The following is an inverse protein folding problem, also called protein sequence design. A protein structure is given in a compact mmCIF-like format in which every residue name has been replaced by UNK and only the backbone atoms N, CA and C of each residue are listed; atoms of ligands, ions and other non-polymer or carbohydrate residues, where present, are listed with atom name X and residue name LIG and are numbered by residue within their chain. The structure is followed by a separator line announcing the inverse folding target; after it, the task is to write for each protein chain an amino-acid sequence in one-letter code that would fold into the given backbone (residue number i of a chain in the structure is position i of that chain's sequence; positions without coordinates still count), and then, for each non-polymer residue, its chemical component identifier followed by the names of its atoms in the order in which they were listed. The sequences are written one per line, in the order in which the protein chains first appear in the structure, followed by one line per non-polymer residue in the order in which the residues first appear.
data_IF_752038557120
#
_entry.id   IF_752038557120
#
_cell.length_a   1.000
_cell.length_b   1.000
_cell.length_c   1.000
_cell.angle_alpha   90.00
_cell.angle_beta   90.00
_cell.angle_gamma   90.00
#
_symmetry.space_group_name_H-M   'P 1'
#
loop_
_entity.id
_entity.type
_entity.pdbx_description
1 polymer ?
#
# COMPACT_ATOMS: atom_id res chain seq x y z
N UNK A 1 6.56 -21.65 -15.19
CA UNK A 1 6.44 -21.04 -13.83
C UNK A 1 7.07 -19.30 -14.08
N UNK A 2 6.12 -18.73 -13.74
CA UNK A 2 6.12 -17.29 -13.93
C UNK A 2 6.97 -16.63 -12.94
N UNK A 3 8.21 -16.55 -12.73
CA UNK A 3 9.12 -15.52 -11.61
C UNK A 3 9.52 -14.33 -12.77
N UNK A 4 9.47 -13.20 -12.14
CA UNK A 4 9.38 -11.96 -12.30
C UNK A 4 10.50 -11.45 -10.92
N UNK A 5 11.96 -10.90 -12.43
CA UNK A 5 12.97 -10.20 -11.52
C UNK A 5 13.06 -8.79 -11.39
N UNK A 6 13.05 -7.60 -10.74
CA UNK A 6 13.51 -6.44 -11.29
C UNK A 6 14.93 -5.79 -10.64
N UNK A 7 16.03 -5.91 -11.21
CA UNK A 7 17.28 -5.61 -11.03
C UNK A 7 17.43 -4.06 -11.39
N UNK A 8 18.04 -3.61 -10.64
CA UNK A 8 18.47 -1.96 -10.39
C UNK A 8 17.38 -1.29 -11.42
N UNK A 9 16.41 -1.56 -11.42
CA UNK A 9 15.28 -0.88 -12.20
C UNK A 9 14.94 0.70 -11.72
N UNK A 10 15.42 1.81 -13.12
CA UNK A 10 15.58 2.86 -13.41
C UNK A 10 14.55 3.49 -14.32
N UNK A 11 13.77 4.57 -14.10
CA UNK A 11 12.83 5.76 -14.76
C UNK A 11 13.47 6.57 -14.71
N UNK A 12 13.55 7.25 -15.98
CA UNK A 12 13.70 8.89 -15.89
C UNK A 12 13.28 9.41 -17.11
N UNK A 13 12.34 10.35 -17.07
CA UNK A 13 11.40 11.39 -17.83
C UNK A 13 12.41 12.41 -18.40
N UNK A 14 12.63 12.43 -19.83
CA UNK A 14 13.51 13.41 -20.62
C UNK A 14 13.12 15.01 -19.90
N UNK A 15 13.85 15.68 -19.50
CA UNK A 15 13.02 17.25 -19.76
C UNK A 15 12.92 18.12 -20.44
N UNK A 16 11.50 18.32 -21.06
CA UNK A 16 10.83 18.32 -21.90
C UNK A 16 10.80 20.11 -22.44
N UNK A 17 11.05 20.81 -21.33
CA UNK A 17 11.42 22.18 -21.11
C UNK A 17 12.74 22.80 -21.97
N UNK A 18 12.12 22.56 -22.90
CA UNK A 18 13.32 23.77 -24.58
C UNK A 18 12.91 25.11 -23.56
N UNK A 19 13.63 25.72 -23.58
CA UNK A 19 13.34 27.49 -23.96
C UNK A 19 12.63 28.18 -24.53
N UNK A 20 11.58 28.29 -23.86
CA UNK A 20 10.35 29.20 -24.39
C UNK A 20 9.70 30.10 -23.38
N UNK A 21 10.46 31.16 -22.96
CA UNK A 21 10.17 32.24 -22.17
C UNK A 21 9.24 31.94 -20.76
N UNK A 22 9.70 32.52 -20.01
CA UNK A 22 9.27 32.64 -18.56
C UNK A 22 8.21 33.82 -18.59
N UNK A 23 7.37 33.12 -19.02
CA UNK A 23 5.90 34.38 -18.77
C UNK A 23 5.24 34.46 -17.46
N UNK A 24 5.99 35.78 -16.67
CA UNK A 24 5.50 36.36 -15.71
C UNK A 24 4.15 35.87 -15.44
N UNK A 25 3.66 35.20 -14.03
CA UNK A 25 2.23 35.34 -13.49
C UNK A 25 1.60 34.08 -13.57
N UNK A 26 1.94 32.94 -13.41
CA UNK A 26 1.50 31.74 -13.05
C UNK A 26 1.41 31.14 -11.67
N UNK A 27 1.19 30.65 -11.28
CA UNK A 27 1.29 29.83 -9.56
C UNK A 27 1.93 28.99 -10.06
N UNK A 28 2.78 29.08 -8.93
CA UNK A 28 4.00 27.70 -8.98
C UNK A 28 3.15 26.44 -8.86
N UNK A 29 3.05 25.50 -9.80
CA UNK A 29 3.05 24.23 -9.87
C UNK A 29 3.78 23.64 -8.83
N UNK A 30 3.03 22.71 -7.77
CA UNK A 30 3.39 22.05 -6.67
C UNK A 30 4.91 21.62 -7.36
N UNK A 31 6.14 21.80 -6.88
CA UNK A 31 7.29 21.06 -7.08
C UNK A 31 6.96 19.49 -6.82
N UNK A 32 7.03 18.65 -7.51
CA UNK A 32 6.92 16.76 -6.90
C UNK A 32 8.53 16.92 -6.24
N UNK A 33 7.84 16.12 -5.26
CA UNK A 33 9.42 15.39 -4.32
C UNK A 33 10.53 14.61 -5.32
N UNK A 34 10.58 14.54 -6.70
CA UNK A 34 11.05 13.40 -7.25
C UNK A 34 12.31 13.97 -6.94
N UNK A 35 13.21 13.32 -7.68
CA UNK A 35 14.53 13.42 -7.63
C UNK A 35 14.59 14.26 -9.33
N UNK A 36 15.30 15.19 -9.33
CA UNK A 36 15.23 16.07 -10.63
C UNK A 36 17.13 15.91 -11.23
N UNK A 37 17.45 15.75 -12.14
CA UNK A 37 18.95 15.52 -13.09
C UNK A 37 19.20 16.17 -13.94
N UNK A 38 20.38 15.95 -14.21
CA UNK A 38 20.51 16.70 -15.67
C UNK A 38 19.51 16.23 -16.60
N UNK A 39 19.41 14.90 -16.64
CA UNK A 39 19.14 14.05 -17.30
C UNK A 39 17.79 14.26 -17.58
N UNK A 40 16.80 14.45 -16.76
CA UNK A 40 15.21 14.60 -16.46
C UNK A 40 14.99 14.62 -15.09
N UNK A 41 13.59 14.29 -15.20
CA UNK A 41 13.08 13.76 -13.51
C UNK A 41 13.05 12.29 -13.44
N UNK A 42 13.60 11.66 -12.12
CA UNK A 42 13.80 9.91 -12.23
C UNK A 42 12.26 9.78 -11.23
N UNK A 43 11.56 9.58 -11.68
CA UNK A 43 10.29 8.92 -11.26
C UNK A 43 10.41 7.42 -11.02
N UNK A 44 11.44 6.63 -11.14
CA UNK A 44 12.17 5.43 -10.22
C UNK A 44 13.36 5.28 -9.78
N UNK A 45 13.86 5.36 -9.12
CA UNK A 45 14.92 4.85 -8.44
C UNK A 45 15.52 3.48 -8.69
N UNK A 46 16.76 3.05 -8.21
CA UNK A 46 17.76 1.97 -7.72
C UNK A 46 16.00 0.80 -7.03
N UNK A 47 14.87 0.19 -8.01
CA UNK A 47 14.39 -0.58 -8.02
C UNK A 47 14.76 -2.43 -8.14
N UNK A 48 14.09 -3.11 -6.84
CA UNK A 48 15.17 -4.40 -6.93
C UNK A 48 13.77 -5.06 -6.54
N UNK A 49 13.63 -6.03 -6.98
CA UNK A 49 12.45 -6.99 -6.10
C UNK A 49 12.64 -8.85 -7.29
N UNK A 50 12.90 -9.65 -6.29
CA UNK A 50 12.72 -10.89 -6.97
C UNK A 50 10.73 -11.25 -6.73
N UNK A 51 9.83 -11.52 -7.75
CA UNK A 51 8.95 -12.02 -7.53
C UNK A 51 8.66 -13.32 -7.91
N UNK A 52 8.59 -14.41 -6.93
CA UNK A 52 8.13 -15.62 -6.78
C UNK A 52 7.07 -15.77 -8.00
N UNK A 53 7.32 -17.14 -8.70
CA UNK A 53 5.64 -17.89 -8.96
C UNK A 53 4.00 -17.99 -8.28
N UNK A 54 3.61 -17.13 -8.74
CA UNK A 54 2.01 -17.46 -8.26
C UNK A 54 1.92 -16.82 -7.01
N UNK A 55 3.42 -15.68 -6.50
CA UNK A 55 3.49 -14.63 -5.57
C UNK A 55 2.33 -13.27 -5.99
N UNK A 56 1.66 -12.95 -5.18
CA UNK A 56 1.14 -11.83 -4.64
C UNK A 56 1.80 -10.33 -4.21
N UNK A 57 2.43 -9.84 -5.16
CA UNK A 57 2.80 -8.53 -4.64
C UNK A 57 2.20 -7.28 -4.75
N UNK A 58 1.88 -6.11 -4.01
CA UNK A 58 1.34 -5.16 -3.91
C UNK A 58 2.34 -3.96 -4.07
N UNK A 59 2.20 -2.84 -5.02
CA UNK A 59 2.51 -1.73 -4.62
C UNK A 59 1.90 -0.61 -4.20
N UNK A 60 2.62 -0.32 -2.89
CA UNK A 60 1.62 0.94 -2.40
C UNK A 60 2.50 1.92 -2.09
N UNK A 61 2.20 3.18 -1.74
CA UNK A 61 2.81 4.71 -1.56
C UNK A 61 1.99 5.95 -2.00
N UNK A 62 2.20 6.98 -1.67
CA UNK A 62 1.60 8.53 -2.44
C UNK A 62 1.43 8.15 -3.76
N UNK A 63 0.21 9.19 -3.95
CA UNK A 63 0.29 10.03 -5.71
C UNK A 63 1.40 10.12 -6.36
N UNK A 64 2.08 9.57 -7.15
CA UNK A 64 3.38 9.78 -7.95
C UNK A 64 4.56 9.63 -7.54
N UNK A 65 4.22 8.40 -6.61
CA UNK A 65 5.39 8.16 -5.99
C UNK A 65 6.26 6.99 -7.09
N UNK A 66 5.83 6.25 -8.47
CA UNK A 66 6.62 5.63 -9.33
C UNK A 66 5.76 4.73 -9.45
N UNK A 67 4.64 4.04 -8.68
CA UNK A 67 4.03 2.25 -8.87
C UNK A 67 3.32 1.76 -9.91
N UNK A 68 2.49 2.95 -10.59
CA UNK A 68 1.98 2.86 -11.91
C UNK A 68 3.20 2.80 -12.92
N UNK A 69 3.99 3.72 -12.95
CA UNK A 69 5.09 3.54 -14.10
C UNK A 69 6.23 2.61 -13.85
N UNK A 70 6.35 2.05 -12.64
CA UNK A 70 6.94 0.06 -12.23
C UNK A 70 6.32 -0.73 -13.06
N UNK A 71 4.64 -0.53 -12.62
CA UNK A 71 3.82 -2.30 -13.51
C UNK A 71 4.00 -1.74 -15.02
N UNK A 72 3.83 -0.25 -15.20
CA UNK A 72 4.06 -0.21 -17.03
C UNK A 72 5.23 -0.54 -17.42
N UNK A 73 6.40 -0.25 -16.82
CA UNK A 73 7.47 -0.68 -17.18
C UNK A 73 7.39 -2.27 -17.40
N UNK A 74 7.01 -3.07 -16.42
CA UNK A 74 6.87 -4.60 -16.60
C UNK A 74 6.15 -4.98 -18.01
N UNK A 75 4.71 -4.00 -17.80
CA UNK A 75 3.41 -4.22 -19.02
C UNK A 75 4.59 -4.13 -20.44
N UNK A 76 5.42 -3.35 -20.66
CA UNK A 76 6.24 -2.92 -21.67
C UNK A 76 5.47 -1.61 -22.27
N UNK A 77 4.76 -0.60 -21.80
CA UNK A 77 4.36 0.14 -21.87
C UNK A 77 4.98 1.30 -21.56
N UNK A 78 5.74 1.53 -20.93
CA UNK A 78 6.61 2.49 -20.61
C UNK A 78 8.32 1.68 -20.79
N UNK A 79 9.15 2.43 -21.37
CA UNK A 79 10.47 1.98 -21.66
C UNK A 79 11.35 1.90 -20.35
N UNK A 80 12.40 1.40 -19.62
CA UNK A 80 13.01 1.30 -18.68
C UNK A 80 14.44 2.18 -19.22
N UNK A 81 14.42 3.21 -17.87
CA UNK A 81 16.08 3.96 -18.77
C UNK A 81 17.11 3.09 -18.20
N UNK A 82 17.43 2.11 -17.04
CA UNK A 82 18.11 1.38 -16.40
C UNK A 82 17.60 0.29 -15.63
N UNK A 83 18.77 -0.57 -15.93
CA UNK A 83 18.52 -1.90 -15.03
C UNK A 83 18.00 -3.30 -16.40
N UNK A 84 17.66 -4.40 -15.33
CA UNK A 84 17.15 -5.57 -16.10
C UNK A 84 16.11 -6.29 -15.60
N UNK A 85 14.77 -6.31 -16.64
CA UNK A 85 13.55 -7.11 -16.36
C UNK A 85 13.41 -8.65 -16.83
N UNK A 86 13.43 -9.20 -16.23
CA UNK A 86 13.33 -10.74 -16.44
C UNK A 86 11.89 -10.99 -16.04
N UNK A 87 11.37 -12.20 -16.94
CA UNK A 87 10.28 -12.59 -16.82
C UNK A 87 10.70 -14.35 -17.37
N UNK A 88 10.31 -15.23 -16.20
CA UNK A 88 10.81 -16.57 -16.56
C UNK A 88 12.21 -16.68 -17.35
N UNK A 89 12.87 -16.06 -16.05
CA UNK A 89 14.50 -15.90 -16.95
C UNK A 89 15.19 -15.44 -17.95
N UNK A 90 14.00 -14.60 -18.53
CA UNK A 90 14.43 -13.86 -20.22
C UNK A 90 14.41 -12.56 -19.78
N UNK A 91 15.46 -11.80 -20.13
CA UNK A 91 14.97 -10.35 -20.53
C UNK A 91 14.68 -9.78 -21.25
N UNK A 92 13.37 -8.65 -20.84
CA UNK A 92 12.42 -8.51 -22.13
C UNK A 92 11.92 -7.28 -21.88
N UNK A 93 12.88 -6.50 -21.57
CA UNK A 93 13.27 -4.88 -21.76
C UNK A 93 13.19 -4.20 -23.01
N UNK A 94 13.04 -5.14 -23.83
CA UNK A 94 13.36 -4.54 -25.75
C UNK A 94 12.09 -5.13 -25.84
N UNK A 95 11.02 -6.32 -25.39
CA UNK A 95 10.45 -7.59 -25.48
C UNK A 95 8.82 -6.24 -25.90
N UNK A 96 8.05 -6.55 -26.74
CA UNK A 96 6.90 -6.05 -27.19
C UNK A 96 5.55 -6.46 -26.11
N UNK A 97 5.00 -5.35 -25.44
CA UNK A 97 3.51 -5.91 -24.51
C UNK A 97 2.69 -7.33 -24.89
N UNK A 98 2.73 -7.46 -26.29
CA UNK A 98 1.67 -8.46 -26.61
C UNK A 98 2.59 -9.70 -26.90
N UNK A 99 4.07 -9.41 -26.45
CA UNK A 99 5.06 -10.67 -26.32
C UNK A 99 5.55 -11.24 -25.16
N UNK A 100 5.33 -10.62 -24.06
CA UNK A 100 5.86 -10.88 -22.40
C UNK A 100 4.87 -12.08 -21.61
N UNK A 101 3.99 -12.43 -22.26
CA UNK A 101 2.59 -13.52 -21.79
C UNK A 101 2.24 -12.94 -20.34
N UNK A 102 1.90 -11.47 -20.71
CA UNK A 102 1.27 -10.67 -19.31
C UNK A 102 -0.23 -10.28 -19.56
N UNK A 103 -1.22 -10.29 -19.01
CA UNK A 103 -2.13 -8.79 -19.13
C UNK A 103 -2.43 -8.31 -18.44
N UNK A 104 -3.15 -7.18 -18.36
CA UNK A 104 -3.22 -5.64 -17.93
C UNK A 104 -4.87 -5.59 -17.49
N UNK A 105 -4.78 -5.41 -16.48
CA UNK A 105 -6.62 -4.49 -16.38
C UNK A 105 -5.55 -2.75 -15.50
N UNK A 106 -6.57 -2.27 -16.30
CA UNK A 106 -5.99 -0.52 -15.95
C UNK A 106 -7.18 -0.29 -14.87
N UNK A 107 -6.99 0.98 -14.54
CA UNK A 107 -7.81 1.58 -13.03
C UNK A 107 -9.28 2.26 -14.43
N UNK A 108 -9.51 2.44 -15.27
CA UNK A 108 -10.58 2.81 -16.38
C UNK A 108 -11.38 1.29 -17.23
N UNK A 109 -10.98 0.65 -16.34
CA UNK A 109 -11.49 -0.60 -17.14
C UNK A 109 -11.35 -0.94 -18.60
N UNK A 110 -11.13 0.29 -19.47
CA UNK A 110 -10.61 0.15 -20.71
C UNK A 110 -11.27 -0.94 -21.19
N UNK A 111 -12.63 -1.27 -21.31
CA UNK A 111 -13.25 -1.73 -22.43
C UNK A 111 -14.14 -1.44 -23.67
N UNK A 112 -13.76 -1.81 -24.12
CA UNK A 112 -14.69 -1.71 -25.79
C UNK A 112 -16.20 -1.28 -25.83
N UNK A 113 -16.24 0.12 -26.15
CA UNK A 113 -18.04 0.08 -25.42
C UNK A 113 -19.33 -0.12 -26.54
N UNK A 114 -18.39 -0.85 -27.63
CA UNK A 114 -19.38 -1.17 -28.62
C UNK A 114 -19.74 -2.67 -29.07
N UNK A 115 -18.79 -3.22 -28.19
CA UNK A 115 -18.60 -4.42 -28.04
C UNK A 115 -19.58 -4.91 -26.94
N UNK A 116 -20.09 -6.51 -26.81
CA UNK A 116 -21.05 -6.86 -26.13
C UNK A 116 -19.64 -7.28 -24.76
N UNK A 117 -19.81 -7.87 -23.42
CA UNK A 117 -19.39 -8.93 -22.04
C UNK A 117 -18.27 -9.88 -23.06
N UNK A 118 -19.36 -10.48 -23.76
CA UNK A 118 -18.64 -11.62 -24.54
C UNK A 118 -17.72 -11.24 -25.79
N UNK A 119 -18.00 -10.19 -26.26
CA UNK A 119 -16.53 -9.55 -27.38
C UNK A 119 -16.00 -8.92 -26.62
N UNK A 120 -15.89 -8.19 -25.90
CA UNK A 120 -14.87 -7.83 -25.22
C UNK A 120 -14.13 -9.19 -24.78
N UNK A 121 -14.11 -10.06 -23.89
CA UNK A 121 -13.82 -11.53 -23.65
C UNK A 121 -13.32 -12.13 -24.41
N UNK A 122 -13.71 -12.36 -25.99
CA UNK A 122 -13.33 -13.10 -26.99
C UNK A 122 -11.88 -12.15 -27.69
N UNK A 123 -12.02 -10.94 -27.69
CA UNK A 123 -11.28 -10.18 -28.73
C UNK A 123 -9.65 -10.30 -28.50
N UNK A 124 -9.09 -10.58 -27.20
CA UNK A 124 -7.58 -10.77 -27.36
C UNK A 124 -7.18 -12.47 -27.99
N UNK A 125 -8.20 -13.30 -27.73
CA UNK A 125 -8.06 -14.45 -28.24
C UNK A 125 -8.38 -14.51 -29.72
N UNK A 126 -9.05 -14.04 -30.56
CA UNK A 126 -9.47 -13.61 -31.89
C UNK A 126 -8.17 -12.84 -32.32
N UNK A 127 -7.54 -11.78 -32.00
CA UNK A 127 -6.16 -11.46 -32.09
C UNK A 127 -5.00 -12.22 -32.82
N UNK A 128 -4.89 -13.90 -31.25
CA UNK A 128 -4.16 -14.60 -31.51
C UNK A 128 -4.27 -15.82 -32.46
N UNK A 129 -5.88 -15.58 -33.18
CA UNK A 129 -5.95 -16.30 -34.26
C UNK A 129 -6.17 -18.45 -33.59
N UNK A 130 -7.28 -18.04 -32.21
CA UNK A 130 -7.27 -19.33 -31.44
C UNK A 130 -8.65 -19.36 -32.21
N UNK A 131 -8.42 -21.19 -32.11
CA UNK A 131 -9.78 -22.01 -32.38
C UNK A 131 -11.35 -21.57 -31.43
N UNK A 132 -12.51 -21.28 -32.91
CA UNK A 132 -13.53 -20.65 -32.50
C UNK A 132 -14.52 -21.39 -31.21
N UNK A 133 -14.25 -22.85 -30.98
CA UNK A 133 -14.50 -23.12 -30.18
C UNK A 133 -14.01 -23.58 -28.95
N UNK A 134 -12.15 -23.33 -28.32
CA UNK A 134 -11.36 -22.68 -27.90
C UNK A 134 -11.64 -21.85 -27.05
N UNK A 135 -12.14 -20.72 -28.12
CA UNK A 135 -12.52 -19.08 -27.27
C UNK A 135 -13.79 -18.80 -26.92
N UNK A 136 -14.82 -19.78 -27.32
CA UNK A 136 -16.00 -20.31 -26.60
C UNK A 136 -15.75 -20.78 -25.04
N UNK A 137 -15.36 -21.59 -24.61
CA UNK A 137 -15.02 -22.70 -23.43
C UNK A 137 -14.21 -21.47 -22.81
N UNK A 138 -13.42 -20.47 -23.13
CA UNK A 138 -12.20 -20.03 -22.44
C UNK A 138 -13.52 -18.74 -21.92
N UNK A 139 -13.58 -18.42 -22.54
CA UNK A 139 -14.58 -16.96 -22.88
C UNK A 139 -15.66 -17.90 -21.05
N UNK A 140 -16.55 -18.81 -20.82
CA UNK A 140 -17.58 -19.16 -20.48
C UNK A 140 -17.33 -19.69 -19.33
N UNK A 141 -16.01 -20.43 -19.12
CA UNK A 141 -15.08 -20.88 -18.09
C UNK A 141 -14.81 -19.54 -17.23
N UNK A 142 -14.26 -18.28 -17.75
CA UNK A 142 -13.75 -17.39 -17.12
C UNK A 142 -15.30 -16.59 -16.95
N UNK A 143 -16.34 -16.36 -17.23
CA UNK A 143 -17.19 -15.77 -16.83
C UNK A 143 -17.96 -16.48 -15.82
N UNK A 144 -18.25 -18.04 -15.93
CA UNK A 144 -17.95 -18.96 -14.44
C UNK A 144 -17.83 -18.20 -13.48
N UNK A 145 -16.51 -18.63 -13.53
CA UNK A 145 -15.03 -17.99 -12.19
C UNK A 145 -15.57 -16.96 -12.11
N UNK A 146 -16.03 -15.61 -12.83
CA UNK A 146 -16.33 -14.15 -12.17
C UNK A 146 -17.68 -13.75 -12.09
N UNK A 147 -18.83 -14.57 -11.97
CA UNK A 147 -19.98 -14.48 -11.86
C UNK A 147 -20.93 -13.62 -12.91
N UNK A 148 -20.50 -13.71 -14.35
CA UNK A 148 -20.93 -12.89 -14.92
C UNK A 148 -21.58 -13.65 -16.29
N UNK A 149 -21.62 -15.13 -16.07
CA UNK A 149 -22.12 -15.33 -17.44
C UNK A 149 -23.59 -15.08 -18.06
N UNK A 150 -24.23 -14.39 -16.82
CA UNK A 150 -25.69 -14.01 -17.52
C UNK A 150 -25.63 -12.23 -17.64
N UNK A 151 -24.89 -11.85 -18.11
CA UNK A 151 -24.18 -10.37 -18.73
C UNK A 151 -23.50 -10.33 -19.78
N UNK A 152 -23.24 -11.70 -20.43
CA UNK A 152 -22.26 -12.08 -21.73
C UNK A 152 -22.76 -11.27 -23.02
N UNK A 153 -24.18 -11.29 -22.61
CA UNK A 153 -24.78 -10.42 -24.51
C UNK A 153 -24.86 -9.03 -24.01
N UNK A 154 -24.71 -8.20 -22.89
CA UNK A 154 -24.88 -7.20 -22.25
C UNK A 154 -23.63 -6.35 -22.99
N UNK A 155 -23.74 -4.87 -23.40
CA UNK A 155 -23.22 -4.01 -23.17
C UNK A 155 -22.30 -3.14 -22.00
N UNK A 156 -21.02 -2.75 -22.24
CA UNK A 156 -20.37 -2.16 -21.14
C UNK A 156 -21.63 -1.05 -20.49
N UNK A 157 -22.25 0.25 -21.15
CA UNK A 157 -23.42 0.56 -20.57
C UNK A 157 -24.02 0.37 -19.77
N UNK A 158 -24.38 -1.16 -19.83
CA UNK A 158 -26.21 -1.50 -19.02
C UNK A 158 -25.04 -2.45 -17.97
N UNK A 159 -24.12 -2.18 -17.53
CA UNK A 159 -23.37 -3.20 -16.11
C UNK A 159 -23.10 -2.06 -14.94
N UNK A 160 -23.28 -2.09 -13.76
CA UNK A 160 -22.20 -1.35 -12.97
C UNK A 160 -20.87 -1.47 -12.79
N UNK A 161 -20.47 -0.65 -12.09
CA UNK A 161 -18.89 -0.25 -11.65
C UNK A 161 -18.48 -1.81 -11.65
N UNK A 162 -18.68 -2.50 -10.22
CA UNK A 162 -18.44 -4.14 -10.28
C UNK A 162 -18.39 -4.87 -11.56
N UNK A 163 -19.89 -4.68 -12.26
CA UNK A 163 -20.10 -5.31 -13.18
C UNK A 163 -18.52 -5.22 -14.45
N UNK A 164 -18.85 -4.22 -14.69
CA UNK A 164 -17.34 -3.39 -15.54
C UNK A 164 -16.09 -3.96 -15.19
N UNK A 165 -15.23 -4.19 -13.92
CA UNK A 165 -14.36 -4.61 -13.38
C UNK A 165 -14.50 -5.97 -13.49
N UNK A 166 -14.98 -7.08 -13.35
CA UNK A 166 -15.33 -8.05 -13.33
C UNK A 166 -15.03 -8.46 -14.77
N UNK A 167 -15.67 -7.81 -16.21
CA UNK A 167 -15.51 -7.43 -17.53
C UNK A 167 -13.84 -7.91 -17.83
N UNK A 168 -13.63 -6.45 -17.07
CA UNK A 168 -12.34 -5.92 -17.44
C UNK A 168 -11.00 -7.04 -17.14
N UNK A 169 -11.65 -7.69 -16.07
CA UNK A 169 -10.54 -9.22 -15.09
C UNK A 169 -10.85 -10.20 -16.11
N UNK A 170 -12.02 -10.76 -16.57
CA UNK A 170 -12.43 -11.54 -17.92
C UNK A 170 -11.56 -11.54 -18.60
N UNK A 171 -11.66 -10.59 -19.46
CA UNK A 171 -10.94 -10.18 -20.52
C UNK A 171 -9.29 -10.50 -20.22
N UNK A 172 -8.77 -10.16 -19.05
CA UNK A 172 -7.17 -10.37 -18.76
C UNK A 172 -7.31 -11.89 -18.86
N UNK A 173 -8.02 -12.33 -17.86
CA UNK A 173 -8.12 -13.56 -17.39
C UNK A 173 -7.86 -14.94 -18.62
N UNK A 174 -8.81 -14.62 -19.30
CA UNK A 174 -9.20 -15.54 -20.36
C UNK A 174 -7.64 -15.78 -21.42
N UNK A 175 -6.91 -15.18 -21.36
CA UNK A 175 -5.67 -15.41 -22.14
C UNK A 175 -4.69 -16.57 -20.86
N UNK A 176 -5.11 -16.75 -20.19
CA UNK A 176 -4.20 -17.11 -19.14
C UNK A 176 -2.95 -16.88 -18.99
N UNK A 177 -2.97 -15.90 -18.60
CA UNK A 177 -1.55 -14.95 -18.64
C UNK A 177 -0.83 -15.67 -17.64
N UNK A 178 0.85 -15.74 -18.05
CA UNK A 178 1.79 -16.09 -16.58
C UNK A 178 1.60 -14.82 -15.63
N UNK A 179 1.74 -13.71 -15.59
CA UNK A 179 1.69 -12.59 -15.08
C UNK A 179 0.49 -11.95 -14.96
N UNK A 180 -0.30 -11.30 -14.00
CA UNK A 180 -1.65 -10.66 -14.22
C UNK A 180 -1.23 -9.15 -13.52
N UNK A 181 -1.11 -7.98 -14.28
CA UNK A 181 -0.79 -6.52 -13.56
C UNK A 181 -2.36 -5.78 -13.71
N UNK A 182 -1.94 -5.30 -12.35
CA UNK A 182 -3.71 -4.62 -12.59
C UNK A 182 -2.93 -3.18 -11.72
N UNK A 183 -3.38 -2.09 -12.46
CA UNK A 183 -3.16 -0.93 -11.96
C UNK A 183 -4.29 0.22 -11.73
N UNK A 184 -4.33 0.22 -9.92
CA UNK A 184 -5.57 0.73 -9.15
C UNK A 184 -6.86 0.55 -9.77
N UNK A 185 -7.43 -1.32 -9.70
CA UNK A 185 -8.40 -1.55 -10.32
C UNK A 185 -9.64 -1.58 -9.36
N UNK A 186 -9.71 -1.07 -8.28
CA UNK A 186 -10.98 -0.70 -7.23
C UNK A 186 -11.00 1.07 -6.49
N UNK A 187 -10.29 1.90 -7.65
CA UNK A 187 -10.14 2.98 -7.04
C UNK A 187 -11.32 3.54 -7.47
N UNK A 188 -12.32 3.59 -8.37
CA UNK A 188 -13.11 4.01 -9.22
C UNK A 188 -15.01 3.64 -8.60
N UNK A 189 -14.23 2.17 -7.34
CA UNK A 189 -15.97 1.57 -6.38
C UNK A 189 -15.92 2.32 -5.41
N UNK A 190 -17.11 2.39 -5.02
CA UNK A 190 -17.90 2.55 -4.01
C UNK A 190 -17.03 1.68 -2.83
N UNK A 191 -17.23 2.41 -1.65
CA UNK A 191 -16.75 1.62 -0.09
C UNK A 191 -17.18 -0.13 -0.23
N UNK A 192 -18.73 -0.13 -0.16
CA UNK A 192 -19.33 -1.51 -0.09
C UNK A 192 -18.67 -2.33 -1.41
N UNK A 193 -18.69 -2.04 -2.56
CA UNK A 193 -18.58 -2.67 -4.07
C UNK A 193 -17.08 -3.03 -4.27
N UNK A 194 -16.38 -1.94 -3.36
CA UNK A 194 -14.95 -2.10 -3.13
C UNK A 194 -14.55 -3.72 -2.31
N UNK A 195 -15.11 -3.58 -0.77
CA UNK A 195 -14.93 -4.60 0.17
C UNK A 195 -15.66 -5.98 -0.64
N UNK A 196 -16.48 -6.11 -1.26
CA UNK A 196 -16.81 -7.49 -1.84
C UNK A 196 -16.05 -7.22 -3.48
N UNK A 197 -15.42 -7.06 -4.18
CA UNK A 197 -14.84 -6.76 -5.42
C UNK A 197 -13.50 -7.57 -4.82
N UNK A 198 -12.52 -6.81 -3.66
CA UNK A 198 -11.41 -6.93 -2.60
C UNK A 198 -11.55 -8.92 -2.86
N UNK A 199 -12.83 -9.33 -1.39
CA UNK A 199 -12.74 -10.75 -1.68
C UNK A 199 -13.03 -11.59 -2.90
N UNK A 200 -13.91 -10.98 -3.74
CA UNK A 200 -13.66 -11.86 -5.34
C UNK A 200 -12.29 -11.74 -5.78
N UNK A 201 -11.55 -10.78 -6.06
CA UNK A 201 -9.94 -10.96 -6.54
C UNK A 201 -9.10 -11.98 -5.14
N UNK A 202 -9.35 -12.43 -3.92
CA UNK A 202 -8.91 -13.31 -3.17
C UNK A 202 -9.19 -14.37 -3.55
N UNK A 203 -10.73 -14.80 -3.84
CA UNK A 203 -10.79 -16.41 -4.61
C UNK A 203 -10.36 -16.62 -6.24
N UNK A 204 -10.45 -15.44 -6.70
CA UNK A 204 -9.70 -15.41 -8.14
C UNK A 204 -8.01 -16.00 -8.15
N UNK A 205 -7.36 -15.61 -7.27
CA UNK A 205 -6.54 -15.88 -7.10
C UNK A 205 -6.31 -17.40 -7.03
N UNK A 206 -7.21 -17.83 -5.98
CA UNK A 206 -7.13 -18.74 -5.73
C UNK A 206 -7.36 -20.28 -7.16
N UNK A 207 -7.91 -20.15 -7.99
CA UNK A 207 -8.55 -20.60 -9.46
C UNK A 207 -7.31 -20.13 -9.99
N UNK A 208 -6.63 -19.18 -10.45
CA UNK A 208 -6.10 -18.97 -11.73
C UNK A 208 -4.68 -18.79 -11.28
N UNK A 209 -3.52 -19.88 -11.64
CA UNK A 209 -2.41 -20.01 -12.11
C UNK A 209 -1.18 -19.05 -12.46
N UNK A 210 -1.58 -17.81 -11.89
CA UNK A 210 -0.41 -16.15 -12.41
C UNK A 210 0.03 -15.39 -11.21
N UNK A 211 1.05 -15.10 -11.60
CA UNK A 211 1.88 -14.15 -10.09
C UNK A 211 1.38 -12.74 -10.71
N UNK A 212 0.97 -11.98 -9.40
CA UNK A 212 -0.07 -10.80 -9.54
C UNK A 212 1.04 -10.02 -9.20
N UNK A 213 0.90 -8.75 -9.79
CA UNK A 213 1.62 -7.36 -9.46
C UNK A 213 0.40 -6.13 -9.71
N UNK A 214 -0.18 -5.42 -8.07
CA UNK A 214 -1.13 -4.90 -8.32
C UNK A 214 -0.75 -3.80 -7.48
N UNK A 215 -1.13 -2.30 -8.05
CA UNK A 215 -1.05 -1.27 -7.66
C UNK A 215 -2.46 -0.38 -6.73
N UNK A 216 -1.58 -0.11 -5.66
CA UNK A 216 -2.89 0.89 -5.29
C UNK A 216 -2.32 1.80 -4.37
N UNK A 217 -3.37 2.74 -3.62
CA UNK A 217 -3.20 3.58 -2.97
C UNK A 217 -3.93 3.30 -1.54
N UNK A 218 -4.38 2.14 -1.30
CA UNK A 218 -5.27 1.83 -0.43
C UNK A 218 -4.89 0.62 0.33
N UNK A 219 -4.48 1.09 1.55
CA UNK A 219 -3.38 0.40 2.75
C UNK A 219 -4.11 -1.30 2.86
N UNK A 220 -5.99 -0.90 2.93
CA UNK A 220 -6.67 -2.29 3.06
C UNK A 220 -6.35 -3.14 2.17
N UNK A 221 -6.44 -2.84 0.85
CA UNK A 221 -5.95 -3.25 -0.23
C UNK A 221 -4.52 -4.15 0.29
N UNK A 222 -3.97 -3.37 0.28
CA UNK A 222 -2.88 -3.84 0.11
C UNK A 222 -2.29 -5.01 1.63
N UNK A 223 -2.84 -4.63 2.44
CA UNK A 223 -2.74 -5.53 3.50
C UNK A 223 -3.24 -6.66 4.02
N UNK A 224 -4.59 -6.74 2.71
CA UNK A 224 -5.39 -8.33 2.79
C UNK A 224 -5.00 -8.75 1.46
N UNK A 225 -4.52 -7.94 0.23
CA UNK A 225 -4.49 -8.84 -1.04
C UNK A 225 -3.05 -9.29 -0.88
N UNK A 226 -1.82 -8.78 -0.52
CA UNK A 226 -0.59 -9.01 -0.71
C UNK A 226 0.19 -10.32 -0.07
N UNK A 227 0.84 -11.12 -0.59
CA UNK A 227 1.61 -11.81 0.25
C UNK A 227 3.07 -10.89 0.69
N UNK A 228 3.73 -10.18 -0.40
CA UNK A 228 4.61 -8.74 -0.21
C UNK A 228 4.23 -7.92 -0.66
N UNK A 229 4.14 -7.11 0.27
CA UNK A 229 4.21 -5.34 0.03
C UNK A 229 5.20 -4.38 -0.29
N UNK A 230 5.37 -3.64 -1.22
CA UNK A 230 6.27 -2.79 -1.20
C UNK A 230 5.94 -1.27 -1.23
N UNK A 231 6.37 -1.09 -0.65
CA UNK A 231 6.18 0.28 0.01
C UNK A 231 7.16 1.55 -0.68
N UNK A 232 6.20 2.20 -1.07
CA UNK A 232 7.27 3.55 -2.38
C UNK A 232 7.22 4.86 -2.22
N UNK A 233 7.91 5.93 -1.89
CA UNK A 233 8.12 7.10 -1.62
C UNK A 233 8.53 7.56 -2.55
N UNK A 234 8.75 8.95 -3.39
CA UNK A 234 9.51 9.68 -4.17
C UNK A 234 10.59 9.07 -5.11
N UNK A 235 9.67 7.91 -6.06
CA UNK A 235 11.16 7.08 -6.80
C UNK A 235 11.60 5.83 -5.99
N UNK A 236 11.55 5.73 -5.11
CA UNK A 236 12.17 4.99 -3.94
C UNK A 236 11.50 3.95 -3.22
N UNK A 237 12.04 2.38 -3.07
CA UNK A 237 11.55 1.86 -2.29
C UNK A 237 11.51 2.01 -0.68
N UNK A 238 10.96 2.32 -0.07
CA UNK A 238 10.88 2.17 1.67
C UNK A 238 10.98 1.37 1.88
N UNK A 239 10.54 -0.26 1.92
CA UNK A 239 10.11 -1.15 2.47
C UNK A 239 9.63 -2.31 1.76
N UNK A 240 10.10 -3.39 2.10
CA UNK A 240 9.55 -4.59 1.29
C UNK A 240 9.15 -6.02 2.65
N UNK A 241 8.02 -6.11 2.74
CA UNK A 241 7.63 -6.82 3.45
C UNK A 241 6.45 -7.55 3.32
N UNK A 242 5.83 -9.00 4.07
CA UNK A 242 4.51 -9.14 4.77
C UNK A 242 3.88 -7.99 5.04
N UNK A 243 2.53 -8.03 4.94
CA UNK A 243 1.50 -7.08 5.57
C UNK A 243 2.00 -7.13 6.87
N UNK A 244 2.08 -8.20 7.65
CA UNK A 244 2.34 -8.49 9.42
C UNK A 244 3.74 -7.67 9.54
N UNK A 245 4.91 -7.93 8.72
CA UNK A 245 6.40 -7.90 8.78
C UNK A 245 6.20 -5.70 8.97
N UNK A 246 5.77 -5.08 8.35
CA UNK A 246 5.27 -3.85 7.66
C UNK A 246 4.75 -3.46 8.89
N UNK A 247 4.05 -4.26 9.87
CA UNK A 247 3.09 -3.61 10.54
C UNK A 247 3.69 -3.78 12.16
N UNK A 248 4.53 -4.58 12.35
CA UNK A 248 4.99 -4.62 13.26
C UNK A 248 6.58 -4.14 13.39
N UNK A 249 7.39 -4.18 12.13
CA UNK A 249 8.49 -3.72 11.93
C UNK A 249 8.87 -2.74 11.35
N UNK A 250 8.21 -1.66 11.22
CA UNK A 250 8.28 -0.61 10.08
C UNK A 250 9.63 -0.28 9.80
N UNK A 251 10.45 0.00 9.08
CA UNK A 251 11.84 0.19 8.93
C UNK A 251 12.13 1.68 9.10
N UNK A 252 11.15 2.72 8.98
CA UNK A 252 11.62 4.46 9.18
C UNK A 252 9.64 4.82 9.52
N UNK A 253 10.19 6.38 9.98
CA UNK A 253 8.90 6.97 10.28
C UNK A 253 8.17 7.29 9.24
N UNK A 254 8.07 6.68 7.85
CA UNK A 254 7.15 7.39 7.05
C UNK A 254 6.68 6.00 6.77
N UNK A 255 7.01 4.82 6.70
CA UNK A 255 6.13 3.46 6.57
C UNK A 255 5.26 3.41 7.49
N UNK A 256 6.02 3.64 9.21
CA UNK A 256 5.08 3.47 10.33
C UNK A 256 3.99 4.35 10.29
N UNK A 257 3.93 5.51 9.82
CA UNK A 257 2.92 6.83 9.38
C UNK A 257 2.00 6.35 8.43
N UNK A 258 2.58 5.97 7.35
CA UNK A 258 2.25 4.84 6.39
C UNK A 258 1.20 3.77 6.13
N UNK A 259 1.62 2.97 7.50
CA UNK A 259 0.64 1.70 7.32
C UNK A 259 -0.07 1.74 8.74
N UNK A 260 -1.07 1.53 8.63
CA UNK A 260 -1.94 1.45 10.04
C UNK A 260 -3.29 2.43 9.94
N UNK A 261 -4.46 2.27 10.21
CA UNK A 261 -5.57 3.32 10.11
C UNK A 261 -6.54 2.88 11.24
N UNK A 262 -6.14 3.96 12.33
CA UNK A 262 -5.87 5.28 11.97
C UNK A 262 -3.86 5.47 11.90
N UNK A 263 -3.25 6.45 11.51
CA UNK A 263 -1.46 6.48 11.55
C UNK A 263 -0.82 6.03 12.73
N UNK A 264 0.39 5.66 13.19
CA UNK A 264 0.50 5.95 14.20
C UNK A 264 1.12 7.46 14.67
N UNK A 265 0.88 7.17 16.45
CA UNK A 265 1.02 8.55 16.84
C UNK A 265 2.55 8.65 17.18
N UNK A 266 3.05 9.48 16.89
CA UNK A 266 4.62 10.23 16.85
C UNK A 266 4.88 11.22 17.96
N UNK A 267 6.12 10.98 18.83
CA UNK A 267 5.74 11.58 20.16
C UNK A 267 7.44 12.25 19.88
N UNK A 268 7.60 13.48 20.66
CA UNK A 268 9.16 13.75 20.81
C UNK A 268 9.43 12.58 21.99
N UNK A 269 10.79 12.13 22.56
CA UNK A 269 11.18 11.36 23.72
C UNK A 269 12.27 10.96 23.60
N UNK A 270 12.82 10.71 25.06
CA UNK A 270 13.71 10.38 25.34
C UNK A 270 14.40 8.68 25.44
N UNK A 271 15.07 7.90 24.69
CA UNK A 271 15.79 6.63 25.03
C UNK A 271 17.06 7.12 26.03
N UNK A 272 16.75 6.16 27.09
CA UNK A 272 17.67 5.83 28.05
C UNK A 272 18.29 4.84 28.22
N UNK A 273 19.74 4.67 28.07
CA UNK A 273 20.05 3.56 28.20
C UNK A 273 21.39 3.47 29.15
N UNK A 274 20.90 2.31 30.47
CA UNK A 274 21.63 2.30 31.84
C UNK A 274 22.10 1.01 31.85
N UNK A 275 23.32 0.66 31.64
CA UNK A 275 23.64 -0.28 32.31
C UNK A 275 22.86 -1.31 31.54
N UNK A 276 22.88 -1.69 29.83
CA UNK A 276 22.35 -2.31 29.49
C UNK A 276 21.01 -2.73 29.19
N UNK A 277 19.74 -1.80 30.32
CA UNK A 277 18.60 -1.74 30.81
C UNK A 277 18.84 -0.58 29.42
N UNK A 278 17.10 -0.90 28.67
CA UNK A 278 16.64 0.48 27.95
C UNK A 278 15.54 1.29 28.31
N UNK A 279 14.67 2.05 28.54
CA UNK A 279 13.29 3.02 28.71
C UNK A 279 13.18 3.97 27.68
N UNK A 280 12.21 3.98 27.54
CA UNK A 280 11.73 5.32 26.99
C UNK A 280 11.04 6.44 27.87
N UNK A 281 11.69 7.24 28.00
CA UNK A 281 10.72 8.49 28.59
C UNK A 281 9.89 9.70 27.53
N UNK A 282 8.79 9.61 27.93
CA UNK A 282 8.13 10.63 27.34
C UNK A 282 7.63 11.30 28.76
N UNK A 283 7.64 12.89 28.14
CA UNK A 283 6.84 13.69 29.68
C UNK A 283 7.52 13.26 30.57
N UNK A 284 7.00 13.40 31.67
CA UNK A 284 6.92 12.74 33.18
C UNK A 284 6.88 11.16 33.51
N UNK A 285 6.68 10.25 32.21
CA UNK A 285 6.33 8.39 32.13
C UNK A 285 7.38 8.16 31.57
N UNK A 286 8.40 7.09 32.57
CA UNK A 286 9.22 6.04 31.94
C UNK A 286 8.99 4.84 31.90
N UNK A 287 8.80 4.48 30.57
CA UNK A 287 8.52 2.65 30.39
C UNK A 287 9.57 1.98 29.66
N UNK A 288 9.90 0.89 30.29
CA UNK A 288 10.75 -0.05 30.21
C UNK A 288 10.40 -0.71 29.27
N UNK A 289 11.29 -0.85 28.19
CA UNK A 289 11.01 -1.72 26.90
C UNK A 289 11.27 -3.27 27.26
N UNK A 290 10.45 -4.08 26.40
CA UNK A 290 10.39 -5.33 26.43
C UNK A 290 12.22 -6.09 26.14
N UNK A 291 12.09 -7.23 26.58
CA UNK A 291 13.61 -7.76 26.30
C UNK A 291 14.26 -8.23 24.81
N UNK A 292 13.17 -8.59 24.13
CA UNK A 292 13.46 -8.34 22.89
C UNK A 292 14.12 -7.12 22.43
N UNK A 293 13.17 -6.17 22.54
CA UNK A 293 13.74 -4.63 21.66
C UNK A 293 15.06 -4.07 22.39
N UNK A 294 15.10 -4.60 23.50
CA UNK A 294 16.43 -4.03 24.70
C UNK A 294 17.56 -4.99 24.29
N UNK A 295 17.33 -5.93 23.57
CA UNK A 295 18.35 -6.94 22.96
C UNK A 295 18.26 -6.53 21.72
N UNK A 296 17.65 -5.98 20.70
CA UNK A 296 18.35 -5.64 19.21
C UNK A 296 18.67 -4.20 19.56
N UNK A 297 17.97 -3.34 20.34
CA UNK A 297 19.21 -2.20 20.23
C UNK A 297 20.41 -2.23 21.10
N UNK A 298 21.00 -3.14 21.85
CA UNK A 298 21.78 -3.38 22.60
C UNK A 298 22.61 -4.10 21.18
N UNK A 299 22.67 -5.15 20.44
CA UNK A 299 23.16 -5.16 18.93
C UNK A 299 23.35 -4.54 18.34
N UNK A 300 22.28 -3.75 17.73
CA UNK A 300 22.85 -2.33 17.72
C UNK A 300 23.51 -1.24 18.34
N UNK A 301 23.89 -1.46 18.78
CA UNK A 301 25.16 -0.55 19.93
C UNK A 301 24.70 1.05 19.92
N UNK A 302 23.32 0.72 20.69
CA UNK A 302 22.11 2.13 20.51
C UNK A 302 22.60 2.62 21.74
N UNK A 303 22.72 4.06 21.66
CA UNK A 303 23.07 4.94 23.38
C UNK A 303 21.74 5.83 23.55
N UNK A 304 21.58 6.40 24.37
CA UNK A 304 20.89 7.09 25.33
C UNK A 304 21.04 8.37 24.36
N UNK A 305 19.53 8.98 23.71
CA UNK A 305 19.27 9.92 22.38
C UNK A 305 18.13 10.21 22.56
N UNK A 306 17.56 11.64 21.95
CA UNK A 306 16.32 11.76 21.64
C UNK A 306 15.95 11.12 20.41
N UNK A 307 14.52 11.00 20.06
CA UNK A 307 13.97 9.51 19.57
C UNK A 307 13.05 10.38 19.20
N UNK A 308 12.36 9.80 17.80
CA UNK A 308 10.62 9.84 17.71
C UNK A 308 9.83 8.31 18.34
N UNK A 309 9.61 8.37 19.43
CA UNK A 309 8.43 7.82 19.79
C UNK A 309 7.47 7.34 19.19
N UNK A 310 6.91 6.42 18.28
CA UNK A 310 6.27 5.91 17.63
C UNK A 310 4.74 4.75 18.42
N UNK A 311 3.90 5.23 18.81
CA UNK A 311 2.72 4.02 19.44
C UNK A 311 1.77 4.31 18.33
N UNK A 312 1.40 3.10 18.18
CA UNK A 312 -0.47 2.80 17.47
C UNK A 312 -1.30 3.36 18.68
N UNK A 313 -2.73 3.82 17.56
CA UNK A 313 -3.73 3.79 18.78
C UNK A 313 -4.36 3.11 19.28
N UNK A 314 -4.17 1.75 18.73
CA UNK A 314 -4.99 0.77 19.11
C UNK A 314 -4.15 -0.09 20.78
N UNK A 315 -2.95 0.43 20.57
CA UNK A 315 -1.51 -0.10 21.56
C UNK A 315 -2.03 1.25 22.74
N UNK A 316 -2.62 2.17 22.80
CA UNK A 316 -2.73 3.01 23.97
C UNK A 316 -3.74 2.73 24.99
N UNK A 317 -3.43 2.14 26.03
CA UNK A 317 -4.55 1.98 27.28
C UNK A 317 -4.69 3.30 28.34
N UNK A 318 -6.01 3.74 27.88
CA UNK A 318 -6.23 4.83 29.09
C UNK A 318 -6.10 4.11 30.64
N UNK A 319 -5.12 5.65 31.12
CA UNK A 319 -4.74 4.94 32.58
C UNK A 319 -6.12 5.45 33.95
N UNK A 320 -6.05 4.56 34.75
CA UNK A 320 -7.01 5.10 36.02
C UNK A 320 -6.25 6.12 37.20
N UNK A 321 -6.84 7.14 37.06
CA UNK A 321 -5.93 8.36 38.36
C UNK A 321 -4.54 9.11 37.66
N UNK A 322 -3.88 9.32 38.40
CA UNK A 322 -2.83 11.04 37.75
C UNK A 322 -2.11 9.94 36.98
N UNK A 323 -1.52 8.66 37.31
CA UNK A 323 -0.41 7.80 36.65
C UNK A 323 -0.73 7.95 34.62
N UNK A 324 0.51 8.27 34.25
CA UNK A 324 0.10 8.65 32.40
C UNK A 324 0.50 9.61 31.92
N UNK A 325 0.96 9.29 30.90
CA UNK A 325 0.92 10.86 29.68
C UNK A 325 -0.36 11.47 29.75
N UNK A 326 -0.49 12.74 29.77
CA UNK A 326 -1.54 13.16 30.09
C UNK A 326 -2.09 14.34 28.82
N UNK A 327 -3.64 14.28 28.48
CA UNK A 327 -4.17 14.93 27.55
C UNK A 327 -5.36 15.31 27.43
N UNK A 328 -5.90 16.56 26.77
CA UNK A 328 -6.87 17.05 26.99
C UNK A 328 -7.30 16.34 24.93
N UNK A 329 -9.00 15.98 25.45
CA UNK A 329 -9.65 15.28 24.25
C UNK A 329 -10.20 16.72 23.50
N UNK A 330 -9.61 16.86 21.88
CA UNK A 330 -10.22 17.53 21.16
C UNK A 330 -11.58 17.23 20.26
N UNK A 331 -11.64 16.04 20.03
CA UNK A 331 -12.65 15.60 19.19
C UNK A 331 -12.95 14.17 19.61
N UNK A 332 -14.04 13.79 19.56
CA UNK A 332 -14.73 12.58 19.94
C UNK A 332 -15.61 12.25 19.08
N UNK A 333 -15.10 10.50 18.20
CA UNK A 333 -15.61 10.08 17.20
C UNK A 333 -16.00 8.74 17.65
N UNK A 334 -17.51 8.81 17.84
CA UNK A 334 -17.87 7.15 18.25
C UNK A 334 -18.41 6.39 16.56
N UNK A 335 -17.53 5.25 17.02
CA UNK A 335 -17.24 4.21 15.43
C UNK A 335 -18.25 2.99 15.84
N UNK A 336 -19.13 3.45 16.62
CA UNK A 336 -20.03 1.99 16.95
C UNK A 336 -19.26 1.39 17.85
N UNK A 337 -18.57 0.06 17.58
CA UNK A 337 -17.76 -0.67 18.91
C UNK A 337 -16.48 -0.09 19.29
N UNK A 338 -15.98 0.55 18.83
CA UNK A 338 -15.29 1.90 19.32
C UNK A 338 -15.59 3.01 19.21
N UNK A 339 -14.42 3.85 20.52
CA UNK A 339 -14.03 5.40 19.99
C UNK A 339 -13.10 5.84 19.31
N UNK A 340 -13.13 6.69 18.72
CA UNK A 340 -11.56 7.22 18.56
C UNK A 340 -11.53 8.73 19.13
N UNK A 341 -10.56 8.66 19.92
CA UNK A 341 -10.12 10.03 20.38
C UNK A 341 -9.52 10.72 20.27
N UNK A 342 -9.45 11.80 20.02
CA UNK A 342 -8.15 12.86 19.60
C UNK A 342 -8.05 13.81 20.41
N UNK A 343 -6.73 13.63 20.79
CA UNK A 343 -6.21 14.37 22.21
C UNK A 343 -5.00 15.06 21.65
N UNK A 344 -5.13 16.20 22.10
CA UNK A 344 -3.85 16.72 22.47
C UNK A 344 -3.01 16.35 23.52
N UNK A 345 -1.66 15.84 23.82
CA UNK A 345 -0.56 15.21 24.31
C UNK A 345 0.56 15.20 23.88
N UNK A 346 1.40 16.10 24.89
CA UNK A 346 2.74 16.79 24.09
C UNK A 346 3.04 17.73 23.33
N UNK A 347 1.94 18.35 22.95
CA UNK A 347 1.87 19.30 21.93
C UNK A 347 1.58 19.05 20.52
N UNK A 348 1.58 17.00 20.55
CA UNK A 348 0.89 16.44 19.64
C UNK A 348 -0.53 15.84 19.41
N UNK A 349 -1.56 16.07 18.19
CA UNK A 349 -2.26 15.45 17.44
C UNK A 349 -2.43 13.85 17.89
N UNK A 350 -3.33 13.56 19.21
CA UNK A 350 -2.77 11.44 19.67
C UNK A 350 -4.11 11.28 19.85
N UNK A 351 -4.03 9.90 18.72
CA UNK A 351 -5.51 9.77 18.42
C UNK A 351 -5.49 8.10 19.38
N UNK A 352 -6.32 7.98 20.38
CA UNK A 352 -6.43 6.66 21.11
C UNK A 352 -7.78 6.07 20.88
N UNK A 353 -7.62 4.65 20.54
CA UNK A 353 -8.84 3.81 20.06
C UNK A 353 -9.15 3.18 21.26
N UNK A 354 -10.55 3.18 21.80
CA UNK A 354 -10.73 3.06 23.06
C UNK A 354 -12.22 2.06 22.54
N UNK A 355 -12.40 0.55 23.13
CA UNK A 355 -13.32 -0.38 22.89
C UNK A 355 -14.51 -0.38 23.81
N UNK A 356 -15.64 -0.09 23.04
CA UNK A 356 -16.87 0.45 24.05
C UNK A 356 -17.20 -0.26 24.81
N UNK A 357 -17.07 -2.27 24.48
CA UNK A 357 -16.76 -3.18 25.24
C UNK A 357 -16.57 -2.92 26.55
N UNK A 358 -15.27 -2.42 26.71
CA UNK A 358 -14.36 -2.27 27.66
C UNK A 358 -14.13 -1.00 28.72
N UNK A 359 -15.36 -0.50 28.23
CA UNK A 359 -16.05 0.96 29.25
C UNK A 359 -17.23 0.97 30.11
N UNK A 360 -17.23 1.00 31.36
CA UNK A 360 -18.12 1.25 32.15
C UNK A 360 -19.09 2.55 31.52
N UNK A 361 -20.90 2.39 31.68
CA UNK A 361 -21.12 3.24 31.12
C UNK A 361 -20.52 5.11 31.83
N UNK A 362 -20.42 4.52 33.15
CA UNK A 362 -19.94 5.99 34.42
C UNK A 362 -18.54 6.39 33.34
N UNK A 363 -17.72 5.73 32.40
CA UNK A 363 -16.24 5.61 32.29
C UNK A 363 -17.15 6.22 31.16
N UNK A 364 -17.64 5.86 30.17
CA UNK A 364 -18.10 6.44 28.82
C UNK A 364 -18.86 7.69 29.23
N UNK A 365 -19.75 8.29 30.17
CA UNK A 365 -19.84 9.54 29.86
C UNK A 365 -18.96 10.63 30.70
N UNK A 366 -18.04 10.23 30.76
CA UNK A 366 -17.04 10.98 31.11
C UNK A 366 -16.01 10.99 30.85
N UNK A 367 -16.09 10.65 29.41
CA UNK A 367 -15.06 10.76 27.87
C UNK A 367 -16.01 12.05 27.11
N UNK A 368 -15.12 13.00 26.42
CA UNK A 368 -15.96 14.04 26.00
C UNK A 368 -15.13 15.33 25.64
N UNK A 369 -15.54 15.79 24.71
CA UNK A 369 -14.40 17.06 24.41
C UNK A 369 -14.75 17.77 25.28
N UNK A 370 -12.76 18.13 25.61
CA UNK A 370 -12.36 19.05 26.50
C UNK A 370 -11.75 18.23 28.19
N UNK A 371 -12.12 17.20 27.68
CA UNK A 371 -11.98 16.05 29.30
C UNK A 371 -10.18 16.12 29.33
N UNK A 372 -9.89 15.98 30.08
CA UNK A 372 -8.74 15.52 30.89
C UNK A 372 -8.83 14.02 30.71
N UNK A 373 -7.54 13.43 29.93
CA UNK A 373 -6.79 11.96 30.01
C UNK A 373 -5.83 11.89 30.46
N UNK A 374 -5.81 10.85 30.53
CA UNK A 374 -4.43 10.14 31.42
C UNK A 374 -4.19 8.45 30.52
N UNK A 375 -3.04 8.30 29.42
CA UNK A 375 -3.24 7.22 28.91
C UNK A 375 -1.45 6.68 29.33
N UNK A 376 -1.51 5.41 29.30
CA UNK A 376 0.17 4.36 29.09
C UNK A 376 0.27 3.64 27.68
N UNK A 377 1.20 3.09 27.93
CA UNK A 377 1.37 2.23 26.94
C UNK A 377 2.73 1.34 27.16
N UNK A 378 2.62 -0.08 26.51
CA UNK A 378 3.43 -0.79 27.04
C UNK A 378 5.22 -0.61 26.21
N UNK A 379 6.29 -1.28 26.96
CA UNK A 379 7.54 -1.24 26.28
C UNK A 379 7.68 -2.03 25.03
N UNK A 380 6.45 -2.97 24.64
CA UNK A 380 6.85 -3.85 23.80
C UNK A 380 5.86 -3.40 22.39
N UNK A 381 5.15 -2.17 22.49
CA UNK A 381 4.47 -1.84 21.57
C UNK A 381 5.11 -0.37 21.34
N UNK A 382 6.11 0.06 21.44
CA UNK A 382 6.94 1.33 21.09
C UNK A 382 8.10 0.81 20.18
N UNK A 383 7.70 1.85 19.23
CA UNK A 383 8.58 1.77 18.41
C UNK A 383 9.57 2.91 18.35
N UNK A 384 11.03 2.72 18.07
CA UNK A 384 11.97 3.80 18.22
C UNK A 384 12.70 4.22 16.87
N UNK A 385 12.51 5.28 16.75
CA UNK A 385 13.43 6.00 15.45
C UNK A 385 14.09 7.46 15.81
N UNK A 386 15.47 6.77 15.00
CA UNK A 386 16.57 8.27 15.28
C UNK A 386 15.74 9.35 14.55
N UNK A 387 16.78 10.11 15.13
CA UNK A 387 16.42 12.09 13.83
C UNK A 387 16.65 11.68 13.08
N UNK A 388 17.09 10.71 12.26
CA UNK A 388 17.04 10.11 10.51
C UNK A 388 15.58 9.92 10.38
N UNK A 389 14.65 9.51 11.37
CA UNK A 389 14.04 8.79 10.93
C UNK A 389 14.14 7.00 11.08
N UNK A 390 15.09 6.44 11.23
CA UNK A 390 15.53 5.37 11.10
C UNK A 390 14.74 4.21 12.14
N UNK A 391 14.16 2.89 12.18
CA UNK A 391 14.17 2.24 13.03
C UNK A 391 15.34 1.85 14.30
N UNK A 392 15.43 2.14 15.23
CA UNK A 392 16.98 1.95 15.81
C UNK A 392 16.97 0.18 16.09
N UNK A 393 16.00 -0.76 16.21
CA UNK A 393 16.37 -1.84 16.09
C UNK A 393 16.00 -2.81 14.96
N UNK A 394 16.30 -2.05 13.70
CA UNK A 394 16.83 -3.06 13.20
C UNK A 394 18.05 -2.94 12.48
#
# INVERSE_FOLDING_TARGET
MAEVILKHIKKVYPNTENKKSKKKGEPEKKKSNLLITEEGVVAVQDFNLDIKDQEFIVLVGPSGCGKSTTLRMVAGLEGISGGDLLIDGKKVNDVEPKDRDIAMVFQNYALYPHMTVRGNMEFPLKLQKMDPAEIKRRVEEAAEILGITQFLERKPKALSGGQRQRVAIGRAIVREPKVLLMDEPLSNLDAKLRNQMRAEIIKLRQRINATFIYVTHDQTEAMTLGDRIVIMKDGVVQQIGTPQDLFDHPRNVFVAGFIGMPQMNMFDAELIENGGKYSVKLADVTVELSKEKQKNLAANGVKSQNITLGIRPEHITLAQGAEGVKGKVEVFEMMGSAIHLHANACGRDTIIIVQTMNLADAERSGLSIGSEISFTFGGNVAHIFGEDGTNLER
#
